data_IF_553715809067
#
_entry.id   IF_553715809067
#
_cell.length_a   1.000
_cell.length_b   1.000
_cell.length_c   1.000
_cell.angle_alpha   90.00
_cell.angle_beta   90.00
_cell.angle_gamma   90.00
#
_symmetry.space_group_name_H-M   'P 1'
#
loop_
_entity.id
_entity.type
_entity.pdbx_description
1 polymer ?
#
# COMPACT_ATOMS: atom_id res chain seq x y z
N UNK A 1 -14.97 0.31 -23.71
CA UNK A 1 -13.26 1.19 -23.26
C UNK A 1 -12.84 0.36 -24.54
N UNK A 2 -12.20 0.40 -25.55
CA UNK A 2 -11.35 -0.23 -26.05
C UNK A 2 -10.28 -1.13 -25.36
N UNK A 3 -9.40 -2.36 -25.53
CA UNK A 3 -9.18 -3.52 -24.76
C UNK A 3 -7.55 -1.80 -24.58
N UNK A 4 -6.74 -2.17 -23.87
CA UNK A 4 -5.06 -1.67 -23.40
C UNK A 4 -4.53 -2.51 -24.82
N UNK A 5 -4.13 -2.51 -25.73
CA UNK A 5 -2.53 -2.82 -26.39
C UNK A 5 -1.82 -2.69 -25.38
N UNK A 6 -0.90 -3.77 -24.68
CA UNK A 6 0.16 -3.78 -24.56
C UNK A 6 0.84 -4.48 -25.33
N UNK A 7 2.02 -3.46 -25.96
CA UNK A 7 2.66 -4.28 -26.51
C UNK A 7 3.61 -5.36 -25.76
N UNK A 8 3.75 -6.36 -25.87
CA UNK A 8 4.30 -7.34 -24.60
C UNK A 8 5.62 -7.95 -25.31
N UNK A 9 6.64 -6.88 -25.10
CA UNK A 9 8.13 -7.15 -25.28
C UNK A 9 8.46 -8.33 -24.34
N UNK A 10 8.23 -9.79 -24.86
CA UNK A 10 9.10 -10.66 -24.27
C UNK A 10 10.41 -10.48 -24.55
N UNK A 11 11.40 -9.45 -24.00
CA UNK A 11 12.72 -9.70 -24.29
C UNK A 11 12.91 -11.06 -23.77
N UNK A 12 13.82 -11.98 -24.18
CA UNK A 12 14.64 -13.04 -24.05
C UNK A 12 15.66 -12.68 -23.72
N UNK A 13 16.07 -12.23 -22.40
CA UNK A 13 17.44 -11.10 -21.90
C UNK A 13 18.55 -12.31 -21.93
N UNK A 14 18.26 -13.59 -21.82
CA UNK A 14 19.48 -14.50 -21.97
C UNK A 14 19.99 -14.86 -23.72
N UNK A 15 19.42 -14.03 -24.31
CA UNK A 15 20.10 -14.07 -26.18
C UNK A 15 20.34 -12.62 -26.63
N UNK A 16 19.99 -11.66 -25.94
CA UNK A 16 20.56 -10.13 -26.88
C UNK A 16 21.60 -9.79 -25.60
N UNK A 17 22.86 -9.77 -25.84
CA UNK A 17 23.93 -8.88 -25.27
C UNK A 17 23.93 -7.67 -25.82
N UNK A 18 22.92 -6.98 -25.98
CA UNK A 18 22.31 -5.41 -26.08
C UNK A 18 22.19 -4.93 -24.86
N UNK A 19 22.55 -3.57 -24.79
CA UNK A 19 22.44 -2.60 -23.37
C UNK A 19 20.85 -2.47 -23.48
N UNK A 20 19.78 -2.39 -22.49
CA UNK A 20 18.61 -1.63 -23.01
C UNK A 20 18.90 -0.28 -22.65
N UNK A 21 18.56 0.34 -23.52
CA UNK A 21 18.97 2.34 -23.55
C UNK A 21 18.37 2.91 -22.14
N UNK A 22 17.83 1.90 -20.91
CA UNK A 22 17.26 2.13 -19.63
C UNK A 22 18.00 1.54 -18.28
N UNK A 23 19.03 1.24 -18.35
CA UNK A 23 20.29 0.21 -17.56
C UNK A 23 20.31 -1.45 -17.76
N UNK A 24 20.97 -2.15 -17.10
CA UNK A 24 21.91 -3.15 -16.92
C UNK A 24 20.81 -3.75 -16.16
N UNK A 25 20.34 -5.40 -16.71
CA UNK A 25 19.83 -6.34 -16.42
C UNK A 25 20.80 -7.85 -15.73
N UNK A 26 20.88 -8.38 -14.92
CA UNK A 26 21.69 -9.53 -14.57
C UNK A 26 20.61 -10.72 -13.76
N UNK A 27 20.46 -11.49 -14.33
CA UNK A 27 19.80 -12.72 -13.86
C UNK A 27 20.61 -14.45 -13.35
N UNK A 28 22.00 -13.95 -13.10
CA UNK A 28 22.77 -15.13 -12.29
C UNK A 28 22.26 -14.99 -11.47
N UNK A 29 21.66 -14.54 -10.15
CA UNK A 29 21.42 -14.72 -8.78
C UNK A 29 20.03 -13.84 -8.24
N UNK A 30 19.29 -14.68 -9.04
CA UNK A 30 17.82 -13.76 -8.80
C UNK A 30 17.57 -12.41 -9.95
N UNK A 31 16.95 -11.71 -9.69
CA UNK A 31 16.86 -10.41 -10.29
C UNK A 31 17.87 -9.36 -10.28
N UNK A 32 18.46 -8.66 -11.15
CA UNK A 32 19.27 -7.42 -10.96
C UNK A 32 18.75 -6.09 -12.07
N UNK A 33 18.75 -4.99 -11.37
CA UNK A 33 18.79 -4.02 -12.62
C UNK A 33 19.39 -2.79 -11.76
N UNK A 34 20.60 -2.38 -12.96
CA UNK A 34 21.24 -1.32 -12.14
C UNK A 34 21.09 0.08 -13.42
N UNK A 35 20.81 1.09 -13.12
CA UNK A 35 20.83 2.41 -13.95
C UNK A 35 21.27 3.78 -13.61
N UNK A 36 22.60 4.08 -14.29
CA UNK A 36 23.04 5.43 -13.89
C UNK A 36 22.24 6.49 -14.02
N UNK A 37 22.48 7.35 -12.49
CA UNK A 37 21.97 8.20 -12.26
C UNK A 37 22.78 9.85 -12.21
N UNK A 38 22.07 10.74 -13.11
CA UNK A 38 22.99 12.25 -13.05
C UNK A 38 22.52 12.80 -11.84
N UNK A 39 23.57 14.04 -11.74
CA UNK A 39 23.10 14.46 -10.49
C UNK A 39 21.74 15.28 -10.60
N UNK A 40 21.41 15.59 -11.44
CA UNK A 40 19.98 16.43 -11.87
C UNK A 40 18.67 15.23 -11.73
N UNK A 41 19.24 13.98 -11.91
CA UNK A 41 17.89 12.76 -11.08
C UNK A 41 16.90 13.22 -10.63
N UNK A 42 15.69 12.88 -10.46
CA UNK A 42 14.97 12.71 -9.39
C UNK A 42 14.08 11.73 -9.74
N UNK A 43 14.60 10.95 -8.01
CA UNK A 43 13.43 9.31 -8.03
C UNK A 43 12.89 9.53 -7.12
N UNK A 44 11.08 9.14 -7.83
CA UNK A 44 9.85 8.99 -7.37
C UNK A 44 9.31 7.84 -7.09
N UNK A 45 8.11 8.02 -6.33
CA UNK A 45 7.47 6.62 -5.92
C UNK A 45 7.29 6.03 -4.40
N UNK A 46 7.31 4.54 -4.65
CA UNK A 46 7.87 3.40 -3.69
C UNK A 46 6.95 3.36 -2.46
N UNK A 47 6.01 4.42 -2.73
CA UNK A 47 5.04 4.30 -1.44
C UNK A 47 4.95 4.73 -0.27
N UNK A 48 4.58 4.51 0.95
CA UNK A 48 4.56 5.05 1.84
C UNK A 48 6.33 5.18 2.76
N UNK A 49 6.57 6.25 2.85
CA UNK A 49 8.15 6.20 3.56
C UNK A 49 8.36 7.67 4.47
N UNK A 50 8.35 8.27 5.50
CA UNK A 50 8.60 9.14 6.42
C UNK A 50 9.82 10.12 5.70
N UNK A 51 10.67 9.46 4.44
CA UNK A 51 11.60 10.51 3.28
C UNK A 51 11.02 11.43 2.81
N UNK A 52 11.46 12.24 2.23
CA UNK A 52 10.95 13.67 1.32
C UNK A 52 10.65 12.50 -0.07
N UNK A 53 10.08 13.42 -1.32
CA UNK A 53 9.32 12.88 -2.30
C UNK A 53 10.56 12.35 -3.65
N UNK A 54 11.82 12.90 -3.17
CA UNK A 54 13.28 12.77 -3.87
C UNK A 54 13.35 11.57 -3.25
N UNK A 55 13.70 10.45 -3.83
CA UNK A 55 14.01 9.13 -3.09
C UNK A 55 15.83 8.65 -3.00
N UNK A 56 16.27 9.31 -3.63
CA UNK A 56 17.93 9.44 -3.76
C UNK A 56 18.30 9.76 -2.31
N UNK A 57 19.85 8.76 -1.86
CA UNK A 57 20.20 8.70 -0.93
C UNK A 57 19.68 7.98 -0.33
N UNK A 58 19.01 6.76 -0.64
CA UNK A 58 18.58 6.40 0.46
C UNK A 58 18.09 4.30 -0.15
N UNK A 59 17.88 3.27 1.34
CA UNK A 59 17.79 2.33 0.23
C UNK A 59 15.91 1.83 1.13
N UNK A 60 15.44 1.32 0.07
CA UNK A 60 14.09 0.75 0.26
C UNK A 60 13.98 -0.34 -0.04
N UNK A 61 12.90 -1.46 0.75
CA UNK A 61 12.70 -2.59 0.64
C UNK A 61 11.06 -2.79 0.65
N UNK A 62 10.71 -3.24 0.22
CA UNK A 62 9.42 -3.72 -0.52
C UNK A 62 8.39 -4.57 -0.24
N UNK A 63 7.99 -4.57 1.26
CA UNK A 63 8.02 -5.05 2.28
C UNK A 63 7.00 -4.28 3.02
N UNK A 64 5.40 -4.76 3.23
CA UNK A 64 4.42 -4.00 4.36
C UNK A 64 4.52 -4.39 5.60
N UNK A 65 4.83 -3.57 6.17
CA UNK A 65 5.24 -4.02 8.00
C UNK A 65 4.76 -3.30 8.88
N UNK A 66 3.72 -3.92 9.73
CA UNK A 66 3.84 -3.44 10.60
C UNK A 66 4.24 -2.77 11.83
N UNK A 67 5.20 -1.19 11.87
CA UNK A 67 5.88 -0.94 12.25
C UNK A 67 5.80 0.56 12.84
N UNK A 68 5.33 0.67 14.81
CA UNK A 68 5.17 1.42 15.15
C UNK A 68 6.20 2.74 15.66
N UNK A 69 7.32 2.17 15.16
CA UNK A 69 8.75 2.79 15.11
C UNK A 69 8.72 3.39 13.98
N UNK A 70 8.50 4.87 13.62
CA UNK A 70 8.73 5.50 12.31
C UNK A 70 9.99 6.52 12.73
N UNK A 71 10.90 5.73 12.09
CA UNK A 71 12.55 6.87 11.63
C UNK A 71 12.39 7.06 10.46
N UNK A 72 13.04 7.96 10.19
CA UNK A 72 13.64 8.26 8.55
C UNK A 72 15.02 7.35 8.10
N UNK A 73 15.29 6.31 8.64
CA UNK A 73 16.19 5.11 8.27
C UNK A 73 15.18 3.54 8.18
N UNK A 74 13.92 3.82 8.49
CA UNK A 74 13.31 2.61 8.37
C UNK A 74 12.93 2.08 6.92
N UNK A 75 13.35 1.39 6.31
CA UNK A 75 13.06 0.71 4.59
C UNK A 75 11.94 0.58 4.19
N UNK A 76 10.53 0.32 4.84
CA UNK A 76 9.47 -0.13 4.91
C UNK A 76 8.62 0.62 5.90
N UNK A 77 7.62 0.95 5.54
CA UNK A 77 6.04 1.19 6.02
C UNK A 77 5.23 -0.08 5.96
N UNK A 78 4.19 0.72 6.43
CA UNK A 78 2.45 0.10 5.90
C UNK A 78 1.79 -0.17 4.09
N UNK A 79 2.60 0.19 3.53
CA UNK A 79 2.25 0.56 1.80
C UNK A 79 4.02 0.77 0.76
N UNK A 80 4.01 -0.01 1.01
CA UNK A 80 5.32 0.03 0.15
C UNK A 80 4.23 -0.22 -1.60
N UNK A 81 5.02 0.37 -2.58
CA UNK A 81 4.80 0.05 -4.09
C UNK A 81 5.91 -0.10 -4.92
N UNK A 82 5.60 -0.88 -5.55
CA UNK A 82 6.81 -1.79 -6.42
C UNK A 82 6.98 -0.52 -7.40
N UNK A 83 6.12 0.42 -7.91
CA UNK A 83 6.60 1.57 -8.84
C UNK A 83 7.69 2.80 -8.54
N UNK A 84 8.57 3.09 -9.33
CA UNK A 84 9.37 3.96 -9.73
C UNK A 84 8.97 5.05 -10.77
N UNK A 85 9.65 5.94 -10.73
CA UNK A 85 10.10 7.32 -11.69
C UNK A 85 10.83 7.85 -11.76
N UNK A 86 11.89 7.92 -12.68
CA UNK A 86 13.38 8.25 -12.96
C UNK A 86 12.84 9.34 -13.96
N UNK A 87 13.32 10.64 -13.17
CA UNK A 87 13.02 12.38 -14.08
C UNK A 87 14.03 13.09 -13.99
N UNK A 88 15.18 13.39 -15.21
CA UNK A 88 16.15 14.08 -15.13
C UNK A 88 16.55 13.75 -16.72
N UNK A 89 17.92 13.85 -17.66
CA UNK A 89 18.06 13.54 -18.50
C UNK A 89 17.25 12.88 -19.50
N UNK A 90 16.86 11.42 -18.88
CA UNK A 90 15.68 10.69 -19.15
C UNK A 90 14.73 10.54 -18.03
N UNK A 91 13.62 10.49 -18.96
CA UNK A 91 12.71 10.17 -18.09
C UNK A 91 11.68 8.98 -18.35
N UNK A 92 11.79 8.13 -17.18
CA UNK A 92 10.30 6.87 -17.23
C UNK A 92 10.37 6.10 -16.29
N UNK A 93 9.64 5.56 -16.55
CA UNK A 93 8.66 4.56 -14.90
C UNK A 93 8.88 3.30 -14.82
N UNK A 94 9.34 2.43 -13.81
CA UNK A 94 9.72 0.91 -13.65
C UNK A 94 8.29 0.55 -12.46
N UNK A 95 7.74 -0.70 -12.95
CA UNK A 95 6.85 -0.90 -12.38
C UNK A 95 7.15 -2.70 -12.02
N UNK A 96 7.24 -3.22 -10.95
CA UNK A 96 7.79 -4.36 -10.72
C UNK A 96 6.24 -5.17 -10.32
N UNK A 97 5.79 -6.06 -11.32
CA UNK A 97 4.58 -6.64 -10.44
C UNK A 97 5.22 -8.40 -10.33
N UNK A 98 5.78 -8.27 -9.22
CA UNK A 98 6.01 -9.22 -8.28
C UNK A 98 5.70 -9.25 -6.91
N UNK A 99 5.13 -10.24 -5.98
CA UNK A 99 4.60 -10.16 -4.67
C UNK A 99 5.31 -10.39 -3.59
N UNK A 100 6.22 -10.23 -4.05
CA UNK A 100 7.84 -10.60 -2.55
C UNK A 100 8.50 -9.61 -2.58
N UNK A 101 9.88 -9.81 -1.58
CA UNK A 101 10.03 -8.44 -1.71
C UNK A 101 11.65 -8.11 -2.85
N UNK A 102 11.81 -6.87 -2.70
CA UNK A 102 12.19 -5.87 -3.78
C UNK A 102 13.12 -4.91 -3.05
N UNK A 103 14.13 -5.19 -3.23
CA UNK A 103 15.15 -4.15 -2.49
C UNK A 103 15.41 -3.13 -3.50
N UNK A 104 14.83 -1.67 -3.52
CA UNK A 104 15.71 -0.66 -3.90
C UNK A 104 16.67 0.40 -3.42
N UNK A 105 17.98 0.55 -3.88
CA UNK A 105 18.98 1.35 -3.44
C UNK A 105 19.00 2.09 -4.56
N UNK A 106 18.50 3.61 -3.57
CA UNK A 106 18.57 4.39 -4.97
C UNK A 106 19.90 5.43 -4.33
N UNK A 107 20.89 5.31 -4.88
CA UNK A 107 22.47 6.79 -4.72
C UNK A 107 22.61 6.27 -3.21
N UNK A 108 22.34 5.54 -2.60
CA UNK A 108 22.50 4.93 -1.15
C UNK A 108 23.96 4.27 -0.79
N UNK A 109 24.38 2.69 -2.00
CA UNK A 109 25.91 2.50 -1.37
C UNK A 109 26.29 3.17 -2.45
N UNK A 110 25.93 3.47 -3.88
CA UNK A 110 26.70 4.13 -4.63
C UNK A 110 25.66 5.58 -5.44
N UNK A 111 25.96 6.93 -5.06
CA UNK A 111 25.69 8.04 -5.10
C UNK A 111 25.08 8.35 -6.55
N UNK A 112 25.76 7.72 -7.71
CA UNK A 112 25.29 7.74 -9.02
C UNK A 112 24.59 6.49 -9.68
N UNK A 113 24.34 5.17 -8.60
CA UNK A 113 23.56 4.47 -9.16
C UNK A 113 22.42 4.08 -8.55
N UNK A 114 21.24 3.62 -9.19
CA UNK A 114 19.78 3.03 -9.02
C UNK A 114 20.30 1.58 -9.22
N UNK A 115 19.65 0.71 -8.23
CA UNK A 115 20.50 -0.70 -7.80
C UNK A 115 19.19 -1.32 -7.52
N UNK A 116 18.29 -2.33 -8.43
CA UNK A 116 16.84 -2.69 -7.78
C UNK A 116 17.46 -4.40 -7.89
N UNK A 117 16.94 -5.18 -7.12
CA UNK A 117 17.44 -6.61 -6.42
C UNK A 117 16.20 -7.08 -6.10
N UNK A 118 16.39 -8.39 -6.22
CA UNK A 118 14.91 -9.57 -5.35
C UNK A 118 16.19 -10.96 -6.22
N UNK A 119 15.45 -11.59 -4.96
CA UNK A 119 16.07 -13.46 -5.08
C UNK A 119 15.59 -14.52 -6.10
N UNK A 120 14.20 -13.65 -6.98
CA UNK A 120 13.95 -14.07 -7.77
C UNK A 120 13.79 -13.73 -9.27
N UNK A 121 14.30 -14.48 -10.29
CA UNK A 121 14.05 -13.62 -11.60
C UNK A 121 12.76 -13.92 -12.50
N UNK A 122 11.65 -14.73 -11.37
CA UNK A 122 10.48 -14.63 -12.12
C UNK A 122 9.21 -13.83 -11.46
N UNK A 123 9.66 -12.39 -12.80
CA UNK A 123 9.20 -11.25 -12.19
C UNK A 123 8.19 -10.47 -13.52
N UNK A 124 7.29 -9.51 -13.54
CA UNK A 124 7.10 -9.23 -14.37
C UNK A 124 7.58 -7.49 -14.93
N UNK A 125 8.05 -7.10 -15.51
CA UNK A 125 8.37 -5.33 -15.92
C UNK A 125 8.06 -4.46 -16.55
N UNK A 126 7.22 -3.39 -16.22
CA UNK A 126 7.10 -2.98 -17.07
C UNK A 126 7.31 -1.40 -17.12
N UNK A 127 8.01 -1.50 -18.31
CA UNK A 127 8.41 0.16 -18.99
C UNK A 127 7.99 0.76 -19.22
N UNK A 128 7.51 2.26 -18.40
CA UNK A 128 6.64 3.21 -18.90
C UNK A 128 7.08 4.16 -19.50
N UNK A 129 7.32 4.77 -20.51
CA UNK A 129 8.11 5.92 -21.60
C UNK A 129 7.04 7.34 -21.26
N UNK A 130 7.65 8.19 -21.50
CA UNK A 130 6.80 9.57 -21.34
C UNK A 130 7.51 11.02 -20.96
N UNK A 131 7.22 11.78 -21.59
CA UNK A 131 7.60 13.22 -21.61
C UNK A 131 8.03 13.85 -20.15
N UNK A 132 7.18 13.27 -19.14
CA UNK A 132 6.73 13.87 -18.03
C UNK A 132 7.03 12.79 -16.82
N UNK A 133 6.47 12.72 -15.98
CA UNK A 133 6.64 12.32 -14.23
C UNK A 133 4.59 11.98 -14.36
N UNK A 134 3.80 12.98 -15.13
CA UNK A 134 2.79 13.32 -15.29
C UNK A 134 2.15 12.41 -15.76
N UNK A 135 2.95 12.13 -17.77
CA UNK A 135 2.24 11.45 -18.50
C UNK A 135 2.65 9.62 -18.25
N UNK A 136 3.76 9.90 -17.24
CA UNK A 136 4.09 8.07 -16.84
C UNK A 136 2.84 7.80 -15.54
N UNK A 137 2.52 8.19 -14.95
CA UNK A 137 1.71 8.30 -13.93
C UNK A 137 0.22 8.01 -14.24
N UNK A 138 0.02 9.19 -15.81
CA UNK A 138 -0.99 8.86 -16.32
C UNK A 138 -0.96 7.11 -17.23
N UNK A 139 0.07 6.66 -17.75
CA UNK A 139 -0.52 5.56 -18.75
C UNK A 139 -0.16 4.22 -17.02
N UNK A 140 0.53 4.55 -15.78
CA UNK A 140 0.60 3.70 -15.02
C UNK A 140 -0.79 3.52 -14.46
N UNK A 141 -1.40 4.53 -14.58
CA UNK A 141 -3.19 4.76 -14.32
C UNK A 141 -3.48 4.13 -15.05
N UNK A 142 -3.88 4.16 -16.45
CA UNK A 142 -4.66 3.21 -17.22
C UNK A 142 -3.96 1.74 -17.57
N UNK A 143 -2.98 1.29 -16.47
CA UNK A 143 -2.54 0.22 -16.79
C UNK A 143 -3.28 -0.88 -15.49
N UNK A 144 -3.03 -0.34 -14.12
CA UNK A 144 -3.58 -0.42 -12.85
C UNK A 144 -5.25 -0.34 -12.52
N UNK A 145 -5.54 0.79 -13.65
CA UNK A 145 -6.92 1.16 -13.36
C UNK A 145 -7.37 2.42 -12.55
N UNK A 146 -8.34 3.02 -12.71
CA UNK A 146 -8.25 4.27 -11.85
C UNK A 146 -8.96 3.98 -10.10
N UNK A 147 -8.50 4.91 -9.38
CA UNK A 147 -8.59 5.23 -8.25
C UNK A 147 -9.78 5.61 -7.69
N UNK A 148 -10.40 4.61 -7.05
CA UNK A 148 -12.21 5.03 -6.35
C UNK A 148 -11.72 6.72 -5.58
N UNK A 149 -13.20 7.52 -6.22
CA UNK A 149 -13.00 9.05 -5.06
C UNK A 149 -13.64 8.80 -4.42
N UNK A 150 -13.67 8.84 -2.88
CA UNK A 150 -14.09 8.46 -1.33
C UNK A 150 -15.10 9.85 -1.27
N UNK A 151 -15.84 9.93 -0.35
CA UNK A 151 -16.45 10.70 -0.24
C UNK A 151 -16.23 12.17 0.58
N UNK A 152 -16.73 13.26 0.05
CA UNK A 152 -15.88 14.44 0.84
C UNK A 152 -15.17 14.12 2.71
N UNK A 153 -15.88 13.52 2.94
CA UNK A 153 -15.26 13.91 4.59
C UNK A 153 -14.48 13.02 4.47
N UNK A 154 -13.86 11.74 3.44
CA UNK A 154 -12.92 11.01 3.82
C UNK A 154 -11.54 11.91 3.41
N UNK A 155 -11.71 13.00 3.13
CA UNK A 155 -9.97 13.69 2.72
C UNK A 155 -10.46 14.46 3.89
N UNK A 156 -11.22 14.56 5.44
CA UNK A 156 -11.28 15.42 6.31
C UNK A 156 -10.30 14.47 7.77
N UNK A 157 -10.43 15.38 8.51
CA UNK A 157 -9.45 15.02 9.59
C UNK A 157 -10.12 13.59 10.33
N UNK A 158 -9.60 12.87 10.79
CA UNK A 158 -9.69 11.47 11.40
C UNK A 158 -9.08 11.14 12.23
N UNK A 159 -9.56 11.33 13.95
CA UNK A 159 -9.25 10.57 14.83
C UNK A 159 -9.29 8.79 14.74
N UNK A 160 -8.03 8.31 15.15
CA UNK A 160 -8.10 6.78 15.30
C UNK A 160 -7.23 7.10 16.80
N UNK A 161 -7.31 5.59 17.58
CA UNK A 161 -6.95 5.33 18.76
C UNK A 161 -7.01 3.58 19.05
N UNK A 162 -5.94 2.99 19.69
CA UNK A 162 -6.66 1.79 20.05
C UNK A 162 -7.13 1.96 21.65
N UNK A 163 -7.56 1.37 21.91
CA UNK A 163 -8.18 1.53 23.58
C UNK A 163 -9.87 2.15 23.55
N UNK A 164 -10.27 3.20 22.29
CA UNK A 164 -11.11 3.33 22.10
C UNK A 164 -12.57 2.26 22.28
N UNK A 165 -13.15 1.83 23.79
CA UNK A 165 -13.69 1.06 23.98
C UNK A 165 -15.60 0.81 23.58
N UNK A 166 -15.38 2.21 24.09
CA UNK A 166 -16.99 1.95 24.31
C UNK A 166 -17.47 3.45 23.56
N UNK A 167 -18.59 3.51 23.23
CA UNK A 167 -19.50 4.76 22.98
C UNK A 167 -19.10 6.20 23.49
N UNK A 168 -18.85 6.32 24.96
CA UNK A 168 -18.85 7.31 24.89
C UNK A 168 -17.16 7.92 25.07
N UNK A 169 -16.42 6.92 24.53
CA UNK A 169 -14.73 6.92 24.37
C UNK A 169 -15.04 8.10 23.16
N UNK A 170 -15.66 7.56 21.74
CA UNK A 170 -15.73 8.23 20.66
C UNK A 170 -16.31 9.59 20.62
N UNK A 171 -17.62 9.52 22.06
CA UNK A 171 -18.59 10.98 21.56
C UNK A 171 -17.59 11.95 22.76
N UNK A 172 -16.83 11.40 23.35
CA UNK A 172 -15.93 12.21 24.14
C UNK A 172 -14.46 13.22 23.69
N UNK A 173 -14.23 12.36 22.65
CA UNK A 173 -13.30 12.90 21.50
C UNK A 173 -13.94 13.69 20.41
N UNK A 174 -14.77 13.00 20.01
CA UNK A 174 -15.84 14.10 18.82
C UNK A 174 -16.02 15.29 19.78
N UNK A 175 -16.75 15.56 21.10
CA UNK A 175 -17.11 16.49 21.89
C UNK A 175 -16.23 17.46 22.20
N UNK A 176 -14.54 16.72 22.65
CA UNK A 176 -13.50 17.52 22.96
C UNK A 176 -13.00 18.18 21.75
N UNK A 177 -12.80 17.67 20.20
CA UNK A 177 -12.43 18.17 19.00
C UNK A 177 -13.50 19.66 19.23
N UNK A 178 -14.70 19.38 19.01
CA UNK A 178 -15.73 20.59 18.77
C UNK A 178 -16.01 21.42 19.48
N UNK A 179 -15.57 21.40 21.19
CA UNK A 179 -15.14 22.38 22.36
C UNK A 179 -14.51 22.85 21.35
N UNK A 180 -13.09 22.62 21.36
CA UNK A 180 -11.68 23.51 20.81
C UNK A 180 -11.87 23.74 19.86
N UNK A 181 -12.92 23.66 18.69
CA UNK A 181 -13.15 24.04 17.69
C UNK A 181 -11.68 23.91 16.84
N UNK A 182 -11.51 22.50 16.55
CA UNK A 182 -10.92 21.61 15.89
C UNK A 182 -12.08 21.07 15.16
N UNK A 183 -11.38 21.03 13.60
CA UNK A 183 -12.64 20.14 13.08
C UNK A 183 -12.17 18.81 12.94
N UNK A 184 -13.06 18.09 12.90
CA UNK A 184 -13.33 16.25 12.72
C UNK A 184 -14.45 15.64 11.88
N UNK A 185 -14.10 14.98 10.82
CA UNK A 185 -14.81 13.99 9.98
C UNK A 185 -15.33 12.58 10.31
N UNK A 186 -14.12 12.11 11.11
CA UNK A 186 -14.40 11.22 11.14
C UNK A 186 -13.69 10.00 12.79
N UNK A 187 -14.48 9.29 13.13
CA UNK A 187 -13.21 8.65 14.53
C UNK A 187 -13.40 7.33 13.82
N UNK A 188 -12.17 6.63 14.37
CA UNK A 188 -12.09 5.26 14.00
C UNK A 188 -12.15 3.98 15.19
N UNK A 189 -12.66 3.37 14.60
CA UNK A 189 -13.10 1.94 15.80
C UNK A 189 -12.05 0.84 15.68
N UNK A 190 -11.13 1.14 16.63
CA UNK A 190 -10.55 -0.23 16.74
C UNK A 190 -10.56 -1.32 17.34
N UNK A 191 -10.09 -2.69 17.40
CA UNK A 191 -10.27 -4.20 17.56
C UNK A 191 -11.61 -3.85 18.98
N UNK A 192 -11.32 -3.16 19.36
CA UNK A 192 -12.02 -3.20 20.82
C UNK A 192 -13.19 -3.02 20.72
N UNK A 193 -14.27 -2.80 19.46
CA UNK A 193 -15.44 -2.28 19.82
C UNK A 193 -16.24 -3.87 19.20
N UNK A 194 -15.44 -4.96 18.76
CA UNK A 194 -15.68 -6.19 18.21
C UNK A 194 -16.12 -7.30 19.74
N UNK A 195 -16.83 -8.09 19.52
CA UNK A 195 -16.85 -9.12 20.67
C UNK A 195 -15.86 -10.26 20.66
N UNK A 196 -15.14 -9.78 21.30
CA UNK A 196 -14.03 -10.75 21.69
C UNK A 196 -12.83 -11.10 20.07
N UNK A 197 -12.59 -9.86 19.84
CA UNK A 197 -12.08 -9.66 19.47
C UNK A 197 -12.56 -10.30 17.67
N UNK A 198 -13.79 -11.00 17.22
CA UNK A 198 -13.84 -11.35 16.15
C UNK A 198 -14.63 -10.57 15.19
N UNK A 199 -14.18 -10.30 14.08
CA UNK A 199 -14.25 -9.69 12.75
C UNK A 199 -15.82 -9.70 12.58
N UNK A 200 -16.51 -8.62 11.97
CA UNK A 200 -18.00 -8.51 11.39
C UNK A 200 -18.79 -8.48 12.73
N UNK A 201 -18.26 -8.74 14.32
CA UNK A 201 -19.03 -8.43 15.23
C UNK A 201 -18.72 -7.34 16.11
N UNK A 202 -19.89 -6.81 16.55
CA UNK A 202 -20.52 -5.73 17.21
C UNK A 202 -20.38 -6.09 19.18
N UNK A 203 -19.94 -5.68 19.94
CA UNK A 203 -19.98 -5.83 21.51
C UNK A 203 -20.89 -4.99 22.17
N UNK A 204 -21.39 -5.44 23.21
CA UNK A 204 -22.77 -5.12 23.64
C UNK A 204 -22.26 -4.25 24.47
N UNK A 205 -21.50 -3.52 24.34
CA UNK A 205 -21.88 -1.80 25.03
C UNK A 205 -22.62 -0.63 23.93
N UNK A 206 -21.68 -1.05 22.94
CA UNK A 206 -22.66 -0.21 21.69
C UNK A 206 -24.12 -0.35 21.70
N UNK A 207 -25.19 -1.06 22.71
CA UNK A 207 -26.43 -1.59 22.67
C UNK A 207 -27.22 -1.39 20.94
N UNK A 208 -27.74 -0.66 20.58
CA UNK A 208 -28.59 -0.01 19.20
C UNK A 208 -26.94 0.66 18.64
N UNK A 209 -26.51 -0.50 17.74
CA UNK A 209 -25.40 -0.13 16.91
C UNK A 209 -25.81 1.14 15.74
N UNK A 210 -27.08 0.76 14.91
CA UNK A 210 -27.40 1.49 13.79
C UNK A 210 -28.32 2.75 14.70
N UNK A 211 -28.54 2.95 15.47
CA UNK A 211 -28.66 3.98 16.16
C UNK A 211 -27.96 5.01 16.66
N UNK A 212 -27.01 4.16 17.10
CA UNK A 212 -25.51 5.31 17.93
C UNK A 212 -25.10 5.51 16.53
N UNK A 213 -24.68 4.97 15.31
CA UNK A 213 -24.01 5.58 13.80
C UNK A 213 -24.87 6.55 13.51
N UNK A 214 -26.18 6.74 13.20
CA UNK A 214 -27.07 7.75 13.17
C UNK A 214 -26.86 8.66 13.95
N UNK A 215 -26.77 8.73 15.51
CA UNK A 215 -26.49 9.76 15.92
C UNK A 215 -25.30 10.25 15.70
N UNK A 216 -23.87 9.70 15.38
CA UNK A 216 -22.93 10.44 15.25
C UNK A 216 -22.99 11.23 13.82
N UNK A 217 -23.44 10.53 12.96
CA UNK A 217 -23.58 11.33 11.72
C UNK A 217 -24.50 12.29 11.50
N UNK A 218 -25.45 12.61 12.47
CA UNK A 218 -26.00 13.64 12.82
C UNK A 218 -25.32 14.67 13.44
N UNK A 219 -24.07 14.51 13.80
CA UNK A 219 -23.49 15.48 14.38
C UNK A 219 -21.87 15.69 12.93
N UNK A 220 -22.58 15.54 11.99
CA UNK A 220 -21.29 15.07 11.14
C UNK A 220 -19.85 14.35 11.16
N UNK A 221 -20.16 13.41 11.91
CA UNK A 221 -18.92 12.65 11.96
C UNK A 221 -19.48 11.22 11.53
N UNK A 222 -18.58 10.72 10.95
CA UNK A 222 -18.19 9.24 10.19
C UNK A 222 -17.22 8.19 11.20
N UNK A 223 -18.45 7.09 11.56
CA UNK A 223 -17.43 5.78 12.54
C UNK A 223 -17.21 5.05 11.04
N UNK A 224 -15.88 4.88 11.55
CA UNK A 224 -14.92 3.73 10.36
C UNK A 224 -14.65 2.56 10.96
N UNK A 225 -15.21 1.55 11.36
CA UNK A 225 -14.87 0.37 11.89
C UNK A 225 -13.71 -0.45 11.13
N UNK A 226 -12.50 -0.77 12.46
CA UNK A 226 -11.33 -0.93 11.13
C UNK A 226 -11.88 -2.61 10.82
N UNK A 227 -11.30 -3.15 10.00
CA UNK A 227 -11.52 -4.87 9.68
C UNK A 227 -9.93 -5.48 10.09
N UNK A 228 -9.77 -5.83 10.92
CA UNK A 228 -8.45 -6.37 11.00
C UNK A 228 -8.54 -7.50 10.40
N UNK A 229 -7.78 -8.11 9.69
CA UNK A 229 -7.59 -9.16 8.80
C UNK A 229 -7.39 -10.49 9.19
N UNK A 230 -7.16 -10.83 10.45
CA UNK A 230 -7.17 -11.83 10.44
C UNK A 230 -8.43 -12.94 11.84
N UNK A 231 -8.87 -13.74 11.09
CA UNK A 231 -9.91 -14.49 11.50
C UNK A 231 -9.57 -15.17 12.71
N UNK A 232 -10.27 -14.89 13.88
CA UNK A 232 -10.29 -15.88 15.29
C UNK A 232 -10.80 -17.56 15.13
N UNK A 233 -10.01 -18.22 15.52
CA UNK A 233 -10.04 -19.29 15.73
C UNK A 233 -10.63 -19.62 16.89
N UNK A 234 -12.07 -20.17 16.41
CA UNK A 234 -12.63 -20.33 17.63
C UNK A 234 -14.44 -21.11 17.06
N UNK A 235 -14.51 -22.55 17.83
CA UNK A 235 -15.52 -22.41 17.50
C UNK A 235 -16.87 -22.24 17.77
N UNK A 236 -18.27 -22.37 16.78
CA UNK A 236 -19.42 -21.43 16.60
C UNK A 236 -19.39 -20.03 16.43
N UNK A 237 -18.29 -19.57 16.07
CA UNK A 237 -17.95 -18.53 15.27
C UNK A 237 -18.16 -18.46 14.01
N UNK A 238 -19.12 -18.17 13.21
CA UNK A 238 -19.78 -18.44 11.79
C UNK A 238 -18.97 -18.54 10.69
N UNK A 239 -18.06 -17.14 10.66
CA UNK A 239 -17.04 -16.08 9.86
C UNK A 239 -15.74 -17.52 9.72
N UNK A 240 -15.41 -18.01 11.28
CA UNK A 240 -14.22 -18.95 11.27
C UNK A 240 -14.67 -20.06 10.72
N UNK A 241 -15.97 -20.85 10.72
CA UNK A 241 -16.37 -21.70 10.28
C UNK A 241 -16.85 -21.74 8.54
N UNK A 242 -17.14 -20.55 8.73
CA UNK A 242 -17.25 -20.58 6.62
C UNK A 242 -15.43 -20.85 6.07
N UNK A 243 -14.63 -19.65 6.53
CA UNK A 243 -13.38 -19.54 6.21
C UNK A 243 -12.95 -21.01 5.96
N UNK A 244 -12.51 -21.56 7.62
CA UNK A 244 -12.33 -23.26 7.86
C UNK A 244 -13.05 -23.57 6.91
N UNK A 245 -13.83 -24.10 6.44
CA UNK A 245 -14.61 -25.39 4.96
C UNK A 245 -14.27 -24.46 3.91
N UNK A 246 -14.38 -23.22 3.67
CA UNK A 246 -13.49 -22.91 2.18
C UNK A 246 -12.38 -22.84 1.82
N UNK A 247 -11.62 -22.47 2.88
CA UNK A 247 -10.00 -22.19 2.38
C UNK A 247 -9.48 -22.88 3.13
N UNK A 248 -9.34 -23.63 4.56
CA UNK A 248 -8.55 -24.15 5.11
C UNK A 248 -8.65 -25.78 4.96
N UNK A 249 -10.17 -26.36 4.51
CA UNK A 249 -10.46 -27.46 3.73
C UNK A 249 -10.62 -27.45 2.35
N UNK A 250 -9.62 -27.60 1.52
CA UNK A 250 -9.91 -27.91 0.06
C UNK A 250 -10.20 -29.18 -0.03
N UNK A 251 -11.24 -29.39 -0.49
CA UNK A 251 -11.64 -30.77 -0.82
C UNK A 251 -10.89 -31.15 -1.69
N UNK A 252 -9.49 -32.04 -1.45
CA UNK A 252 -8.87 -33.10 -1.96
C UNK A 252 -10.02 -33.76 -3.15
N UNK A 253 -10.04 -33.33 -4.56
CA UNK A 253 -10.36 -33.92 -5.40
C UNK A 253 -9.47 -34.79 -5.77
N UNK A 254 -9.45 -36.05 -5.01
CA UNK A 254 -8.63 -37.15 -5.62
C UNK A 254 -9.20 -37.55 -7.13
N UNK A 255 -9.03 -37.23 -8.03
CA UNK A 255 -8.87 -37.79 -9.30
C UNK A 255 -8.75 -39.20 -9.38
#
# INVERSE_FOLDING_TARGET
GKPFQTESVVVDIAAEKGQPDHGNIDLTAGFSYTFGLEDSDIVYGLGEANRGINKRGYKYISNNADNPHHHEDVYSLYASHNFIIVSGAQTFGLYFDYPSTITFDVGYTKCDELHIFCDSADLDIYVITGDSPYDITKQFRKMIGRSYIPPKFAFGFGQSRWGYKTPEDFETVARKYRENHIPIDMVYMDIDYMDSYKDFTINDDFGDFSEYVENLKKDNIRLIPIIDAGVKIEKGYDVYEAVSYTHLTLPTIRL
#
